data_IF_928472127142
#
_entry.id   IF_928472127142
#
_cell.length_a   1.000
_cell.length_b   1.000
_cell.length_c   1.000
_cell.angle_alpha   90.00
_cell.angle_beta   90.00
_cell.angle_gamma   90.00
#
_symmetry.space_group_name_H-M   'P 1'
#
loop_
_entity.id
_entity.type
_entity.pdbx_description
1 polymer ?
#
# COMPACT_ATOMS: atom_id res chain seq x y z
N UNK A 1 -16.09 5.37 15.97
CA UNK A 1 -17.07 4.87 14.92
C UNK A 1 -16.70 3.42 14.70
N UNK A 2 -17.92 2.51 14.12
CA UNK A 2 -17.91 1.17 14.00
C UNK A 2 -18.51 1.37 12.18
N UNK A 3 -17.51 0.73 11.52
CA UNK A 3 -17.82 0.72 9.84
C UNK A 3 -18.19 -1.03 10.03
N UNK A 4 -18.75 -1.19 9.38
CA UNK A 4 -19.51 -2.46 9.02
C UNK A 4 -18.69 -3.35 7.77
N UNK A 5 -18.05 -4.25 8.17
CA UNK A 5 -17.09 -5.21 7.26
C UNK A 5 -17.54 -4.91 5.60
N UNK A 6 -19.10 -5.37 5.53
CA UNK A 6 -20.05 -5.68 4.14
C UNK A 6 -19.43 -4.23 3.60
N UNK A 7 -19.58 -3.13 3.95
CA UNK A 7 -19.57 -1.88 3.29
C UNK A 7 -18.03 -1.48 2.69
N UNK A 8 -17.17 -2.24 3.98
CA UNK A 8 -16.09 -1.88 3.19
C UNK A 8 -15.66 -2.92 2.05
N UNK A 9 -15.85 -4.02 1.90
CA UNK A 9 -16.35 -4.85 0.61
C UNK A 9 -16.98 -4.15 -0.57
N UNK A 10 -17.93 -3.72 -0.21
CA UNK A 10 -18.62 -3.10 -1.18
C UNK A 10 -18.05 -1.92 -1.73
N UNK A 11 -17.32 -1.09 -1.12
CA UNK A 11 -16.66 0.06 -1.62
C UNK A 11 -15.64 -0.58 -2.34
N UNK A 12 -14.62 -1.58 -1.66
CA UNK A 12 -13.28 -1.88 -2.53
C UNK A 12 -13.77 -2.79 -3.27
N UNK A 13 -14.69 -3.38 -3.27
CA UNK A 13 -15.43 -3.94 -4.96
C UNK A 13 -15.88 -2.73 -5.80
N UNK A 14 -16.32 -2.28 -5.50
CA UNK A 14 -16.99 -1.26 -6.62
C UNK A 14 -15.61 -0.02 -7.14
N UNK A 15 -15.02 0.18 -6.29
CA UNK A 15 -13.54 0.62 -6.62
C UNK A 15 -13.02 -0.05 -7.57
N UNK A 16 -12.62 -1.30 -7.71
CA UNK A 16 -12.07 -2.60 -8.08
C UNK A 16 -12.52 -2.63 -9.83
N UNK A 17 -13.86 -2.61 -9.42
CA UNK A 17 -14.85 -2.89 -10.86
C UNK A 17 -15.11 -1.00 -11.86
N UNK A 18 -14.60 0.02 -11.38
CA UNK A 18 -14.50 0.96 -11.55
C UNK A 18 -13.41 1.47 -12.22
N UNK A 19 -11.91 0.96 -11.86
CA UNK A 19 -10.91 1.12 -12.01
C UNK A 19 -10.51 0.27 -13.35
N UNK A 20 -11.15 -1.09 -13.31
CA UNK A 20 -11.13 -2.02 -14.32
C UNK A 20 -11.54 -1.11 -16.01
N UNK A 21 -13.17 -0.46 -15.52
CA UNK A 21 -13.55 0.04 -16.37
C UNK A 21 -13.05 1.10 -17.42
N UNK A 22 -12.64 2.51 -16.78
CA UNK A 22 -11.64 3.21 -16.68
C UNK A 22 -10.31 2.48 -17.50
N UNK A 23 -9.97 1.57 -17.14
CA UNK A 23 -8.75 1.48 -17.75
C UNK A 23 -9.00 0.50 -19.33
N UNK A 24 -10.20 -0.44 -19.55
CA UNK A 24 -10.52 -1.03 -20.51
C UNK A 24 -11.16 0.76 -21.27
N UNK A 25 -12.03 1.49 -20.77
CA UNK A 25 -12.24 2.88 -21.77
C UNK A 25 -10.72 3.39 -22.29
N UNK A 26 -9.95 3.20 -21.83
CA UNK A 26 -8.47 3.74 -21.90
C UNK A 26 -8.63 5.36 -21.61
N UNK A 27 -9.48 5.74 -20.93
CA UNK A 27 -10.16 7.00 -20.51
C UNK A 27 -9.57 7.66 -19.21
N UNK A 28 -8.71 8.82 -19.29
CA UNK A 28 -8.57 9.10 -17.99
C UNK A 28 -8.68 10.91 -17.73
N UNK A 29 -10.66 11.29 -17.58
CA UNK A 29 -10.73 12.26 -17.29
C UNK A 29 -10.60 12.92 -15.90
N UNK A 30 -9.69 13.94 -15.80
CA UNK A 30 -9.39 14.67 -14.57
C UNK A 30 -8.74 13.93 -13.78
N UNK A 31 -7.31 13.15 -14.12
CA UNK A 31 -6.49 11.80 -13.52
C UNK A 31 -7.52 10.98 -12.61
N UNK A 32 -8.51 10.89 -12.92
CA UNK A 32 -9.84 10.47 -11.92
C UNK A 32 -9.10 8.68 -12.16
N UNK A 33 -8.83 8.08 -12.88
CA UNK A 33 -8.33 6.47 -13.09
C UNK A 33 -7.25 6.90 -11.81
N UNK A 34 -6.48 7.72 -12.09
CA UNK A 34 -4.96 7.42 -11.63
C UNK A 34 -5.25 7.65 -10.13
N UNK A 35 -5.99 8.52 -9.71
CA UNK A 35 -6.43 8.88 -8.66
C UNK A 35 -7.23 7.54 -7.37
N UNK A 36 -7.88 6.60 -8.41
CA UNK A 36 -8.26 6.12 -7.71
C UNK A 36 -7.88 4.47 -7.89
N UNK A 37 -7.06 4.68 -9.07
CA UNK A 37 -6.14 3.05 -8.65
C UNK A 37 -4.75 3.22 -7.95
N UNK A 38 -4.35 4.69 -7.52
CA UNK A 38 -3.76 5.24 -6.51
C UNK A 38 -4.46 4.37 -4.89
N UNK A 39 -5.49 5.25 -5.03
CA UNK A 39 -6.26 4.77 -3.68
C UNK A 39 -6.44 3.48 -3.47
N UNK A 40 -6.60 3.07 -4.76
CA UNK A 40 -7.23 1.38 -4.57
C UNK A 40 -5.60 0.37 -3.82
N UNK A 41 -4.27 0.72 -4.95
CA UNK A 41 -3.29 0.08 -4.78
C UNK A 41 -2.30 0.29 -3.41
N UNK A 42 -2.82 1.60 -2.69
CA UNK A 42 -2.14 2.32 -1.37
C UNK A 42 -3.53 2.04 -0.19
N UNK A 43 -4.79 1.45 -0.23
CA UNK A 43 -5.69 1.34 0.37
C UNK A 43 -6.06 0.47 0.76
N UNK A 44 -6.80 0.20 -0.47
CA UNK A 44 -7.80 -0.82 -0.64
C UNK A 44 -6.83 -2.09 -0.51
N UNK A 45 -6.00 -2.54 -1.07
CA UNK A 45 -5.19 -3.70 -1.51
C UNK A 45 -5.18 -4.13 0.47
N UNK A 46 -4.34 -3.33 1.51
CA UNK A 46 -4.09 -3.55 2.66
C UNK A 46 -5.40 -3.42 3.26
N UNK A 47 -6.36 -2.56 3.05
CA UNK A 47 -7.45 -2.66 4.00
C UNK A 47 -8.20 -4.33 3.70
N UNK A 48 -8.35 -4.82 2.45
CA UNK A 48 -8.66 -6.76 2.07
C UNK A 48 -8.18 -7.59 2.75
N UNK A 49 -6.74 -7.05 2.87
CA UNK A 49 -5.69 -8.03 3.77
C UNK A 49 -6.40 -8.04 5.35
N UNK A 50 -6.22 -6.48 5.99
CA UNK A 50 -6.61 -6.69 7.16
C UNK A 50 -8.13 -7.14 7.84
N UNK A 51 -8.77 -7.08 6.84
CA UNK A 51 -10.64 -7.72 7.15
C UNK A 51 -10.69 -9.20 7.59
N UNK A 52 -9.67 -10.12 7.15
CA UNK A 52 -10.01 -11.41 8.02
C UNK A 52 -9.29 -11.83 9.07
N UNK A 53 -8.14 -10.23 9.52
CA UNK A 53 -7.58 -10.56 11.07
C UNK A 53 -8.06 -10.12 12.33
N UNK A 54 -9.21 -10.15 11.97
CA UNK A 54 -10.37 -10.08 13.55
C UNK A 54 -9.30 -9.10 14.55
N UNK A 55 -8.52 -7.81 14.05
CA UNK A 55 -7.96 -6.89 14.70
C UNK A 55 -8.94 -6.19 15.49
N UNK A 56 -8.96 -6.30 16.74
CA UNK A 56 -10.54 -5.66 17.65
C UNK A 56 -9.89 -4.16 18.58
N UNK A 57 -10.27 -2.99 17.51
CA UNK A 57 -10.09 -1.68 18.37
C UNK A 57 -8.76 -0.74 17.87
N UNK A 58 -8.68 -0.88 16.75
CA UNK A 58 -7.97 -0.27 15.93
C UNK A 58 -7.86 1.14 15.88
N UNK A 59 -7.01 2.63 16.07
CA UNK A 59 -7.02 3.62 15.94
C UNK A 59 -6.85 4.14 14.24
N UNK A 60 -7.62 4.93 13.59
CA UNK A 60 -7.57 5.31 12.79
C UNK A 60 -6.77 5.66 11.75
N UNK A 61 -5.42 6.20 12.45
CA UNK A 61 -4.02 6.28 11.68
C UNK A 61 -3.53 4.62 11.98
N UNK A 62 -3.37 4.10 12.73
CA UNK A 62 -3.05 2.77 12.71
C UNK A 62 -3.44 1.88 11.53
N UNK A 63 -4.91 1.96 11.29
CA UNK A 63 -5.81 1.48 10.53
C UNK A 63 -4.90 2.05 9.22
N UNK A 64 -4.82 3.25 8.63
CA UNK A 64 -4.32 3.69 7.78
C UNK A 64 -3.04 3.18 7.60
N UNK A 65 -2.02 3.54 8.38
CA UNK A 65 -0.46 3.04 8.59
C UNK A 65 -0.58 1.66 8.08
N UNK A 66 -1.32 0.49 8.85
CA UNK A 66 -0.92 -0.53 8.51
C UNK A 66 -2.10 -1.04 6.91
N UNK A 67 -2.42 -0.48 6.74
CA UNK A 67 -3.31 -0.90 4.89
C UNK A 67 -2.26 -0.06 3.83
N UNK A 68 -1.66 0.97 3.99
CA UNK A 68 -0.87 1.37 3.06
C UNK A 68 0.63 0.60 3.93
N UNK A 69 0.91 -0.07 4.51
CA UNK A 69 2.44 -1.16 4.88
C UNK A 69 1.85 -2.11 4.64
N UNK A 70 1.13 -2.72 4.76
CA UNK A 70 0.54 -3.95 4.31
C UNK A 70 0.41 -4.01 2.57
N UNK A 71 -0.04 -2.88 2.03
CA UNK A 71 -0.38 -2.42 0.43
C UNK A 71 0.79 -2.82 -0.03
N UNK A 72 1.88 -1.69 0.72
CA UNK A 72 3.21 -1.69 0.03
C UNK A 72 3.96 -3.18 -0.36
N UNK A 73 4.20 -3.70 1.07
CA UNK A 73 4.15 -5.56 1.16
C UNK A 73 4.04 -6.17 0.11
N UNK A 74 2.30 -5.85 -0.34
CA UNK A 74 1.53 -7.02 -1.21
C UNK A 74 1.87 -6.44 -2.62
N UNK A 75 2.33 -5.33 -3.01
CA UNK A 75 2.50 -4.42 -3.97
C UNK A 75 4.24 -4.97 -4.44
N UNK A 76 4.96 -5.07 -3.41
CA UNK A 76 6.72 -5.26 -3.81
C UNK A 76 6.56 -7.04 -4.11
N UNK A 77 5.91 -7.44 -3.36
CA UNK A 77 5.68 -8.92 -3.31
C UNK A 77 4.66 -9.55 -4.59
N UNK A 78 4.00 -9.31 -4.96
CA UNK A 78 3.22 -9.91 -6.14
C UNK A 78 3.96 -9.08 -7.37
N UNK A 79 4.94 -7.96 -7.63
CA UNK A 79 5.26 -7.12 -8.45
C UNK A 79 6.88 -8.32 -8.30
N UNK A 80 7.16 -9.02 -7.37
CA UNK A 80 8.40 -9.58 -7.51
C UNK A 80 8.33 -11.05 -8.22
N UNK A 81 6.88 -11.59 -7.73
CA UNK A 81 6.40 -12.98 -8.22
C UNK A 81 6.60 -12.91 -9.76
N UNK A 82 5.60 -12.03 -9.63
CA UNK A 82 5.10 -11.57 -11.27
C UNK A 82 6.22 -11.25 -12.09
N UNK A 83 7.05 -10.73 -11.58
CA UNK A 83 8.58 -10.43 -12.62
C UNK A 83 9.49 -12.08 -12.69
N UNK A 84 9.17 -12.68 -12.05
CA UNK A 84 10.07 -13.65 -11.92
C UNK A 84 9.59 -15.11 -12.76
N UNK A 85 7.68 -14.94 -12.41
CA UNK A 85 7.12 -16.11 -12.84
C UNK A 85 7.09 -15.94 -14.40
N UNK A 86 6.23 -14.75 -14.88
CA UNK A 86 6.44 -14.05 -16.22
C UNK A 86 7.75 -14.01 -17.29
N UNK A 87 8.89 -13.69 -16.46
CA UNK A 87 9.82 -13.74 -17.53
C UNK A 87 10.26 -15.02 -17.44
N UNK A 88 10.10 -16.14 -16.48
CA UNK A 88 10.58 -17.66 -16.57
C UNK A 88 9.80 -18.35 -17.61
N UNK A 89 8.30 -17.59 -18.14
CA UNK A 89 7.36 -17.91 -19.00
C UNK A 89 7.63 -17.27 -20.68
N UNK A 90 8.63 -16.54 -20.53
CA UNK A 90 9.23 -15.29 -21.29
C UNK A 90 8.29 -14.70 -22.24
N UNK A 91 7.83 -14.12 -21.31
CA UNK A 91 7.08 -12.64 -21.55
C UNK A 91 8.14 -11.35 -21.85
N UNK A 92 7.97 -10.82 -22.72
CA UNK A 92 9.31 -9.43 -22.63
C UNK A 92 8.41 -8.67 -21.80
N UNK A 93 7.22 -8.23 -21.61
CA UNK A 93 6.95 -6.77 -20.18
C UNK A 93 6.59 -7.66 -19.39
N UNK A 94 6.62 -8.23 -18.34
CA UNK A 94 5.95 -8.89 -17.50
C UNK A 94 5.36 -7.96 -16.40
N UNK A 95 6.26 -6.55 -15.91
CA UNK A 95 5.24 -5.56 -15.30
C UNK A 95 4.92 -4.67 -16.04
N UNK A 96 4.37 -5.19 -17.35
CA UNK A 96 3.49 -3.95 -17.81
C UNK A 96 2.14 -4.08 -17.26
N UNK A 97 1.75 -2.61 -16.94
CA UNK A 97 0.50 -2.05 -16.79
C UNK A 97 -1.17 -3.38 -16.85
N UNK A 98 -0.94 -4.16 -18.07
CA UNK A 98 -1.84 -5.36 -18.09
C UNK A 98 -1.90 -6.24 -17.07
N UNK A 99 -0.20 -6.25 -17.57
CA UNK A 99 -0.26 -7.94 -16.70
C UNK A 99 -0.33 -7.42 -15.30
N UNK A 100 0.31 -7.01 -14.72
CA UNK A 100 0.17 -6.24 -13.47
C UNK A 100 -1.42 -6.06 -12.79
N UNK A 101 -2.30 -5.30 -13.54
CA UNK A 101 -3.27 -5.27 -13.60
C UNK A 101 -4.20 -6.58 -13.22
N UNK A 102 -3.92 -7.64 -13.80
CA UNK A 102 -4.54 -8.98 -14.22
C UNK A 102 -3.92 -9.70 -13.04
N UNK A 103 -2.83 -9.30 -12.36
CA UNK A 103 -2.60 -10.14 -11.43
C UNK A 103 -3.12 -9.91 -9.53
N UNK A 104 -3.18 -8.72 -9.71
CA UNK A 104 -3.75 -7.56 -8.75
C UNK A 104 -5.35 -7.83 -8.39
N UNK A 105 -6.10 -7.63 -9.41
CA UNK A 105 -7.36 -7.88 -9.60
C UNK A 105 -7.42 -9.75 -9.49
N UNK A 106 -6.79 -10.83 -9.73
CA UNK A 106 -7.02 -11.66 -9.31
C UNK A 106 -6.65 -12.09 -8.11
N UNK A 107 -5.02 -11.06 -7.42
CA UNK A 107 -5.36 -11.56 -5.42
C UNK A 107 -6.17 -10.58 -5.08
N UNK A 108 -6.75 -9.55 -5.66
CA UNK A 108 -7.73 -8.85 -5.04
C UNK A 108 -9.38 -9.42 -4.66
N UNK A 109 -9.57 -10.22 -6.06
CA UNK A 109 -10.30 -11.14 -5.61
C UNK A 109 -10.93 -12.27 -4.55
N UNK A 110 -9.23 -13.28 -4.86
CA UNK A 110 -8.90 -13.81 -3.79
C UNK A 110 -9.16 -13.46 -2.53
N UNK A 111 -8.94 -12.06 -2.06
CA UNK A 111 -8.93 -11.52 -0.99
C UNK A 111 -10.57 -11.44 -0.79
N UNK A 112 -11.22 -10.84 -1.51
CA UNK A 112 -12.37 -10.94 -1.26
C UNK A 112 -13.60 -12.13 -1.45
N UNK A 113 -13.34 -12.78 -2.30
CA UNK A 113 -13.50 -14.48 -1.53
C UNK A 113 -13.47 -15.09 -0.54
N UNK A 114 -11.56 -14.88 0.36
CA UNK A 114 -11.93 -15.25 1.83
C UNK A 114 -12.71 -14.49 2.31
N UNK A 115 -12.42 -13.27 2.32
CA UNK A 115 -13.51 -12.31 3.24
C UNK A 115 -14.84 -12.58 3.23
N UNK A 116 -15.10 -12.34 2.25
CA UNK A 116 -17.18 -13.54 2.09
C UNK A 116 -17.09 -14.06 3.06
N UNK A 117 -16.38 -15.51 2.42
CA UNK A 117 -16.59 -16.53 3.08
C UNK A 117 -15.87 -16.68 5.00
N UNK A 118 -15.53 -16.09 5.13
CA UNK A 118 -15.53 -15.83 6.92
C UNK A 118 -16.47 -14.99 7.57
N UNK A 119 -17.38 -15.87 8.01
CA UNK A 119 -18.74 -15.53 8.74
C UNK A 119 -18.81 -14.60 9.76
N UNK A 120 -17.62 -14.09 10.32
CA UNK A 120 -17.77 -13.67 11.81
C UNK A 120 -17.24 -12.46 11.92
N UNK A 121 -17.76 -11.37 12.43
CA UNK A 121 -17.64 -10.22 13.12
C UNK A 121 -15.88 -9.27 13.02
N UNK A 122 -15.95 -9.06 11.39
CA UNK A 122 -14.59 -7.99 11.30
C UNK A 122 -14.66 -6.46 10.78
N UNK A 123 -15.73 -6.26 12.22
CA UNK A 123 -16.44 -4.64 12.40
C UNK A 123 -15.05 -3.91 13.21
N UNK A 124 -14.87 -2.87 12.17
CA UNK A 124 -14.03 -1.84 12.44
C UNK A 124 -14.02 -1.38 13.48
N UNK A 125 -13.47 -1.05 14.95
CA UNK A 125 -13.79 -0.11 15.85
C UNK A 125 -12.96 0.86 15.77
N UNK A 126 -13.03 1.91 15.12
CA UNK A 126 -12.62 3.08 15.03
C UNK A 126 -12.66 4.09 16.34
N UNK A 127 -11.12 4.61 16.92
CA UNK A 127 -11.46 5.42 18.05
C UNK A 127 -10.40 6.45 17.52
N UNK A 128 -10.66 7.67 17.81
CA UNK A 128 -10.48 9.05 17.66
C UNK A 128 -8.98 9.18 17.73
N UNK A 129 -7.91 9.57 17.78
CA UNK A 129 -6.33 9.87 17.76
C UNK A 129 -6.36 10.79 18.79
N UNK A 130 -5.49 11.49 19.66
CA UNK A 130 -5.00 12.18 20.28
C UNK A 130 -3.02 12.14 20.16
N UNK A 131 -2.86 12.88 19.29
CA UNK A 131 -1.22 13.05 19.07
C UNK A 131 -0.80 13.66 20.27
N UNK A 132 0.60 13.32 20.62
CA UNK A 132 1.49 14.17 21.38
C UNK A 132 2.56 14.19 20.39
N UNK A 133 3.25 15.78 21.07
CA UNK A 133 4.59 16.05 19.80
C UNK A 133 5.74 15.24 19.89
N UNK A 134 5.77 14.00 20.55
CA UNK A 134 6.64 13.16 19.85
C UNK A 134 6.26 12.18 18.47
N UNK A 135 4.65 12.03 19.02
CA UNK A 135 4.27 11.17 17.67
C UNK A 135 4.76 12.20 16.37
N UNK A 136 4.20 13.48 16.67
CA UNK A 136 4.60 13.95 15.29
C UNK A 136 5.87 13.83 14.69
N UNK A 137 6.88 13.73 15.58
CA UNK A 137 8.21 13.26 14.88
C UNK A 137 8.37 12.42 14.07
N UNK A 138 7.90 11.00 14.59
CA UNK A 138 7.57 10.01 14.27
C UNK A 138 6.70 9.64 12.90
N UNK A 139 5.92 10.53 12.68
CA UNK A 139 5.34 10.49 11.61
C UNK A 139 5.58 11.67 10.14
N UNK A 140 6.43 12.88 11.12
CA UNK A 140 6.94 13.33 9.53
C UNK A 140 8.19 12.74 9.34
N UNK A 141 8.84 12.34 9.93
CA UNK A 141 10.89 12.09 9.56
C UNK A 141 10.12 10.67 7.86
N UNK A 142 9.28 9.69 8.38
CA UNK A 142 9.42 8.72 7.47
C UNK A 142 9.23 8.89 6.02
N UNK A 143 7.79 10.01 5.80
CA UNK A 143 7.95 10.37 4.61
C UNK A 143 8.91 11.30 3.64
N UNK A 144 9.84 11.42 4.49
CA UNK A 144 10.77 12.03 3.78
C UNK A 144 11.97 10.89 3.07
N UNK A 145 12.32 9.87 3.56
CA UNK A 145 13.35 8.81 3.18
C UNK A 145 12.68 8.58 1.83
N UNK A 146 11.45 8.56 1.28
CA UNK A 146 10.87 8.57 -0.42
C UNK A 146 11.63 9.34 -1.04
N UNK A 147 11.76 10.80 -0.15
CA UNK A 147 12.26 11.92 -1.39
C UNK A 147 13.03 11.99 -1.37
N UNK A 148 14.08 12.16 -0.86
CA UNK A 148 15.64 11.56 -0.42
C UNK A 148 15.92 10.62 -1.12
N UNK A 149 15.60 9.32 -1.10
CA UNK A 149 15.31 8.14 -2.01
C UNK A 149 15.90 8.35 -3.98
N UNK A 150 13.93 8.79 -4.33
CA UNK A 150 14.08 9.53 -5.19
C UNK A 150 15.33 10.67 -5.87
N UNK A 151 15.97 11.65 -5.45
CA UNK A 151 17.19 12.22 -5.22
C UNK A 151 18.06 11.63 -5.39
N UNK A 152 18.52 10.42 -4.55
CA UNK A 152 19.79 9.89 -4.47
C UNK A 152 19.74 8.53 -5.68
N UNK A 153 18.53 8.14 -6.51
CA UNK A 153 18.40 7.25 -7.58
C UNK A 153 18.09 7.97 -8.84
N UNK A 154 18.00 9.31 -8.83
CA UNK A 154 17.92 10.13 -9.99
C UNK A 154 19.74 10.70 -9.91
N UNK A 155 20.13 11.33 -8.96
CA UNK A 155 21.52 11.55 -9.12
C UNK A 155 22.83 10.25 -9.75
N UNK A 156 22.52 9.44 -9.07
CA UNK A 156 23.25 7.93 -8.72
C UNK A 156 23.51 7.66 -10.50
N UNK A 157 21.58 7.53 -11.06
CA UNK A 157 21.55 7.56 -12.29
C UNK A 157 22.46 8.36 -13.35
N UNK A 158 22.46 9.48 -13.16
CA UNK A 158 23.51 10.49 -13.65
C UNK A 158 24.98 10.60 -13.63
N UNK A 159 25.35 9.52 -13.19
CA UNK A 159 26.65 9.68 -12.76
C UNK A 159 27.02 10.53 -11.71
N UNK A 160 26.52 11.06 -10.89
CA UNK A 160 26.78 11.44 -9.65
C UNK A 160 26.78 11.18 -8.64
N UNK A 161 26.91 11.84 -7.11
CA UNK A 161 27.52 11.12 -6.27
C UNK A 161 26.08 10.47 -5.41
N UNK A 162 26.92 9.10 -4.69
CA UNK A 162 26.40 8.44 -4.02
C UNK A 162 26.61 8.81 -2.28
N UNK A 163 26.64 10.13 -2.39
CA UNK A 163 26.19 10.56 -0.60
C UNK A 163 24.81 10.62 -0.50
N UNK A 164 24.09 10.70 -1.26
CA UNK A 164 22.62 11.07 -0.70
C UNK A 164 22.17 9.54 -0.53
N UNK A 165 22.50 8.57 -1.11
CA UNK A 165 21.78 6.86 -1.04
C UNK A 165 22.18 6.38 0.29
N UNK A 166 24.08 7.10 0.77
CA UNK A 166 24.52 6.87 2.04
C UNK A 166 23.64 7.14 2.93
N UNK A 167 23.37 8.68 2.99
CA UNK A 167 22.65 9.39 4.05
C UNK A 167 21.42 8.73 4.26
N UNK A 168 20.60 8.33 3.26
CA UNK A 168 19.35 7.92 3.07
C UNK A 168 19.73 6.16 4.10
N UNK A 169 20.34 5.65 3.79
CA UNK A 169 20.62 4.59 4.52
C UNK A 169 20.85 4.26 5.92
N UNK A 170 21.55 5.34 6.11
CA UNK A 170 22.11 5.95 7.97
C UNK A 170 20.98 6.46 8.79
N UNK A 171 19.84 7.61 7.63
CA UNK A 171 18.96 7.94 8.42
C UNK A 171 17.85 6.70 8.94
N UNK A 172 17.80 6.18 7.96
CA UNK A 172 16.58 4.84 8.22
C UNK A 172 17.17 3.69 9.07
N UNK A 173 18.39 3.61 9.85
CA UNK A 173 19.00 3.06 10.55
C UNK A 173 19.16 3.88 11.90
N UNK A 174 19.71 5.20 11.86
CA UNK A 174 19.29 6.00 13.07
C UNK A 174 18.30 5.79 13.33
N UNK A 175 17.22 6.18 12.81
CA UNK A 175 15.25 6.23 13.07
C UNK A 175 14.81 5.52 13.56
N UNK A 176 15.44 3.61 12.93
CA UNK A 176 14.66 2.58 13.66
C UNK A 176 15.65 2.63 15.16
N UNK A 177 16.62 2.74 14.82
CA UNK A 177 17.14 2.39 16.91
C UNK A 177 16.03 3.46 17.40
N UNK A 178 16.57 5.02 17.19
CA UNK A 178 15.68 5.70 17.80
C UNK A 178 14.23 5.15 18.14
N UNK A 179 13.53 5.01 17.40
CA UNK A 179 11.74 4.38 17.41
C UNK A 179 11.90 2.99 18.31
N UNK A 180 12.83 2.26 18.15
CA UNK A 180 13.45 1.00 19.25
C UNK A 180 13.54 1.56 20.81
N UNK A 181 14.66 2.81 20.68
CA UNK A 181 14.78 3.16 21.62
C UNK A 181 14.26 3.63 22.97
N UNK A 182 13.03 4.48 22.27
CA UNK A 182 12.41 5.32 22.66
C UNK A 182 10.80 5.05 22.46
N UNK A 183 10.78 3.82 22.35
CA UNK A 183 8.79 2.66 22.38
C UNK A 183 8.83 2.78 24.07
N UNK A 184 8.19 3.09 24.08
CA UNK A 184 7.13 3.04 25.85
C UNK A 184 6.23 2.53 24.98
#
# INVERSE_FOLDING_TARGET
MRVRKSLVLLIVSLQLWLVNILFLLNSDPFYLRSMLLLIFMVIGLGLLFLLPWHIKKIHLAELIVYSIGISIVMLMLVGLISNTVFNYLGFVAPLSAVHLLIVLDLLSILLLIINFCLKDKGDLFIKPIVFTAIDWIYFVIPPLFPIISVIGAVTLNNFGSEMYTMLLLAAIGMYVSLVVLFRR
#
